data_IF_225028391967
#
_entry.id   IF_225028391967
#
_cell.length_a   1.000
_cell.length_b   1.000
_cell.length_c   1.000
_cell.angle_alpha   90.00
_cell.angle_beta   90.00
_cell.angle_gamma   90.00
#
_symmetry.space_group_name_H-M   'P 1'
#
loop_
_entity.id
_entity.type
_entity.pdbx_description
1 polymer ?
#
# COMPACT_ATOMS: atom_id res chain seq x y z
N UNK A 1 0.89 65.62 -19.86
CA UNK A 1 -0.61 65.44 -20.92
C UNK A 1 -0.70 64.04 -20.92
N UNK A 2 -1.49 62.93 -20.26
CA UNK A 2 -1.99 61.80 -20.51
C UNK A 2 -3.58 61.64 -20.85
N UNK A 3 -4.15 61.53 -22.53
CA UNK A 3 -5.42 60.97 -22.56
C UNK A 3 -6.09 60.28 -21.85
N UNK A 4 -6.91 60.16 -20.96
CA UNK A 4 -7.74 59.49 -20.66
C UNK A 4 -8.38 58.85 -21.60
N UNK A 5 -8.75 57.53 -22.08
CA UNK A 5 -9.93 56.88 -23.05
C UNK A 5 -10.95 56.60 -22.30
N UNK A 6 -11.91 57.08 -22.85
CA UNK A 6 -13.48 56.95 -22.33
C UNK A 6 -13.52 55.61 -22.96
N UNK A 7 -13.91 54.67 -22.12
CA UNK A 7 -14.50 53.33 -22.37
C UNK A 7 -16.20 53.45 -22.56
N UNK A 8 -16.30 52.94 -23.11
CA UNK A 8 -17.92 53.14 -23.84
C UNK A 8 -18.79 51.89 -22.83
N UNK A 9 -19.87 52.70 -21.99
CA UNK A 9 -20.42 51.73 -21.27
C UNK A 9 -21.14 50.68 -22.09
N UNK A 10 -20.70 49.40 -22.13
CA UNK A 10 -21.87 48.28 -22.24
C UNK A 10 -22.98 48.37 -21.56
N UNK A 11 -24.17 47.98 -22.88
CA UNK A 11 -25.70 48.01 -22.54
C UNK A 11 -25.83 46.70 -21.35
N UNK A 12 -26.71 47.19 -20.74
CA UNK A 12 -27.02 46.65 -19.66
C UNK A 12 -27.88 44.88 -20.39
N UNK A 13 -27.01 44.11 -20.40
CA UNK A 13 -28.08 42.99 -20.86
C UNK A 13 -28.40 42.49 -19.44
N UNK A 14 -30.14 42.30 -19.32
CA UNK A 14 -30.81 41.21 -18.89
C UNK A 14 -30.19 39.79 -18.64
N UNK A 15 -29.86 39.25 -18.03
CA UNK A 15 -29.62 37.93 -17.83
C UNK A 15 -30.74 37.14 -17.30
N UNK A 16 -31.29 36.35 -18.21
CA UNK A 16 -32.47 35.32 -18.48
C UNK A 16 -32.03 34.25 -17.35
N UNK A 17 -32.57 33.75 -16.32
CA UNK A 17 -32.33 33.06 -15.75
C UNK A 17 -33.02 31.69 -16.41
N UNK A 18 -32.35 30.47 -16.32
CA UNK A 18 -32.43 29.43 -16.96
C UNK A 18 -33.38 29.13 -16.39
N UNK A 19 -34.64 28.28 -16.88
CA UNK A 19 -35.89 27.63 -16.36
C UNK A 19 -35.62 27.06 -15.32
N UNK A 20 -36.35 26.89 -14.23
CA UNK A 20 -36.34 25.92 -12.79
C UNK A 20 -37.42 25.15 -12.66
N UNK A 21 -38.46 25.35 -13.73
CA UNK A 21 -39.40 23.93 -13.67
C UNK A 21 -39.00 22.75 -13.21
N UNK A 22 -39.14 22.68 -12.38
CA UNK A 22 -38.72 20.89 -12.36
C UNK A 22 -39.63 20.20 -13.77
N UNK A 23 -39.50 18.72 -13.63
CA UNK A 23 -40.04 17.50 -14.72
C UNK A 23 -41.47 17.69 -14.55
N UNK A 24 -42.54 18.13 -15.30
CA UNK A 24 -43.70 17.93 -15.28
C UNK A 24 -44.11 16.29 -15.12
N UNK A 25 -43.45 15.30 -15.13
CA UNK A 25 -43.48 13.81 -15.36
C UNK A 25 -43.13 13.32 -14.41
N UNK A 26 -43.69 12.16 -14.25
CA UNK A 26 -43.16 11.07 -12.57
C UNK A 26 -41.95 11.04 -13.13
N UNK A 27 -40.76 11.25 -11.75
CA UNK A 27 -39.39 11.17 -12.15
C UNK A 27 -38.80 9.94 -11.97
N UNK A 28 -37.99 9.42 -12.32
CA UNK A 28 -37.29 8.06 -12.22
C UNK A 28 -37.24 7.68 -10.59
N UNK A 29 -37.26 8.93 -9.84
CA UNK A 29 -37.08 8.54 -8.09
C UNK A 29 -38.53 8.34 -7.72
N UNK A 30 -39.47 9.07 -8.50
CA UNK A 30 -40.66 9.19 -8.00
C UNK A 30 -41.00 7.74 -8.10
N UNK A 31 -41.04 7.16 -9.63
CA UNK A 31 -41.64 5.60 -9.72
C UNK A 31 -40.16 4.64 -9.10
N UNK A 32 -39.05 4.62 -8.24
CA UNK A 32 -38.33 4.00 -7.85
C UNK A 32 -38.99 3.99 -6.05
N UNK A 33 -39.64 5.08 -5.54
CA UNK A 33 -39.92 5.51 -4.09
C UNK A 33 -41.50 4.80 -4.25
N UNK A 34 -42.35 5.23 -5.51
CA UNK A 34 -43.55 4.45 -5.53
C UNK A 34 -43.67 2.82 -5.59
N UNK A 35 -42.79 2.06 -5.94
CA UNK A 35 -42.26 0.86 -6.16
C UNK A 35 -41.63 0.28 -5.21
N UNK A 36 -41.30 1.20 -3.86
CA UNK A 36 -40.25 0.48 -2.64
C UNK A 36 -38.83 -0.20 -3.08
N UNK A 37 -38.49 0.60 -4.51
CA UNK A 37 -37.26 -0.37 -4.81
C UNK A 37 -36.09 -0.08 -3.89
N UNK A 38 -36.21 1.26 -3.27
CA UNK A 38 -34.68 1.19 -2.33
C UNK A 38 -34.76 0.49 -1.25
N UNK A 39 -35.63 -0.15 -0.54
CA UNK A 39 -36.21 -0.56 0.48
C UNK A 39 -35.98 -1.79 0.46
N UNK A 40 -35.98 -2.31 -0.84
CA UNK A 40 -36.09 -3.54 -1.43
C UNK A 40 -34.42 -3.86 -1.94
N UNK A 41 -33.73 -2.91 -2.66
CA UNK A 41 -32.32 -2.72 -2.27
C UNK A 41 -31.45 -2.77 -1.10
N UNK A 42 -31.83 -2.13 0.06
CA UNK A 42 -31.54 -2.45 1.25
C UNK A 42 -31.41 -3.32 2.00
N UNK A 43 -32.65 -4.13 1.61
CA UNK A 43 -33.04 -5.79 2.23
C UNK A 43 -31.99 -6.31 1.65
N UNK A 44 -31.83 -6.38 0.19
CA UNK A 44 -30.71 -7.46 -0.85
C UNK A 44 -29.66 -7.49 -0.37
N UNK A 45 -29.05 -6.05 0.02
CA UNK A 45 -28.03 -5.79 0.55
C UNK A 45 -27.52 -6.11 1.62
N UNK A 46 -29.03 -6.16 3.05
CA UNK A 46 -28.71 -6.37 3.87
C UNK A 46 -28.76 -8.24 4.44
N UNK A 47 -29.32 -8.97 3.65
CA UNK A 47 -29.19 -10.22 2.87
C UNK A 47 -27.59 -10.82 2.83
N UNK A 48 -27.31 -10.26 1.37
CA UNK A 48 -25.62 -10.04 1.08
C UNK A 48 -25.01 -9.84 2.06
N UNK A 49 -25.12 -9.27 2.80
CA UNK A 49 -23.85 -8.71 3.85
C UNK A 49 -23.75 -9.68 5.06
N UNK A 50 -24.99 -10.51 5.61
CA UNK A 50 -25.32 -11.11 6.60
C UNK A 50 -24.85 -12.62 5.85
N UNK A 51 -24.82 -13.11 4.52
CA UNK A 51 -24.50 -14.07 3.71
C UNK A 51 -22.53 -14.19 3.94
N UNK A 52 -22.14 -12.68 3.60
CA UNK A 52 -20.66 -12.59 3.89
C UNK A 52 -20.50 -12.91 4.99
N UNK A 53 -20.88 -12.55 6.06
CA UNK A 53 -20.14 -13.34 7.40
C UNK A 53 -20.03 -11.61 8.47
N UNK A 54 -20.50 -11.11 7.41
CA UNK A 54 -20.26 -9.37 8.19
C UNK A 54 -21.21 -8.77 9.06
N UNK A 55 -20.33 -9.20 10.66
CA UNK A 55 -21.24 -8.49 11.42
C UNK A 55 -21.57 -7.28 11.05
N UNK A 56 -22.51 -6.65 11.51
CA UNK A 56 -23.80 -5.08 11.21
C UNK A 56 -23.53 -4.39 12.04
N UNK A 57 -22.72 -3.20 11.23
CA UNK A 57 -22.37 -2.01 12.25
C UNK A 57 -23.84 -1.23 11.23
N UNK A 58 -24.40 -0.57 12.29
CA UNK A 58 -25.23 0.95 11.65
C UNK A 58 -24.35 1.30 11.18
N UNK A 59 -24.64 1.47 9.55
CA UNK A 59 -23.60 1.95 8.57
C UNK A 59 -24.24 3.48 9.07
N UNK A 60 -23.36 4.65 9.09
CA UNK A 60 -23.84 6.31 9.20
C UNK A 60 -23.92 6.59 7.37
N UNK A 61 -25.20 7.30 7.05
CA UNK A 61 -25.37 7.38 5.81
C UNK A 61 -24.61 8.63 5.51
N UNK A 62 -23.38 8.26 4.93
CA UNK A 62 -22.52 8.84 4.27
C UNK A 62 -20.93 8.01 3.62
N UNK A 63 -21.26 7.29 2.57
CA UNK A 63 -20.03 7.04 1.72
C UNK A 63 -20.59 6.42 0.17
N UNK A 64 -20.17 7.24 -0.47
CA UNK A 64 -20.45 7.08 -1.77
C UNK A 64 -19.23 6.18 -2.13
N UNK A 65 -19.29 4.91 -2.02
CA UNK A 65 -18.77 3.57 -2.44
C UNK A 65 -19.50 2.36 -3.14
N UNK A 66 -18.56 2.29 -4.20
CA UNK A 66 -18.47 1.61 -5.18
C UNK A 66 -18.82 -0.45 -4.40
N UNK A 67 -19.85 -0.57 -4.28
CA UNK A 67 -19.74 -1.71 -3.56
C UNK A 67 -18.75 -2.80 -4.30
N UNK A 68 -17.95 -3.86 -3.10
CA UNK A 68 -16.77 -4.53 -3.41
C UNK A 68 -16.96 -5.45 -4.82
N UNK A 69 -16.14 -5.31 -5.47
CA UNK A 69 -16.21 -5.66 -6.89
C UNK A 69 -15.61 -7.38 -6.79
N UNK A 70 -15.12 -7.78 -5.74
CA UNK A 70 -14.14 -9.18 -5.69
C UNK A 70 -14.56 -9.62 -4.20
N UNK A 71 -14.64 -10.86 -3.85
CA UNK A 71 -14.03 -11.64 -2.70
C UNK A 71 -13.50 -11.02 -1.58
N UNK A 72 -13.68 -10.98 -0.23
CA UNK A 72 -12.57 -10.74 0.89
C UNK A 72 -11.48 -11.65 0.69
N UNK A 73 -11.35 -12.87 -0.10
CA UNK A 73 -10.26 -13.72 -0.44
C UNK A 73 -9.16 -13.40 -1.28
N UNK A 74 -10.49 -13.18 -2.67
CA UNK A 74 -9.74 -12.45 -3.74
C UNK A 74 -8.89 -11.04 -3.83
N UNK A 75 -9.61 -10.36 -3.14
CA UNK A 75 -8.76 -8.96 -2.74
C UNK A 75 -7.77 -9.04 -1.68
N UNK A 76 -7.59 -9.75 -1.04
CA UNK A 76 -6.44 -9.96 -0.37
C UNK A 76 -5.03 -11.31 -1.22
N UNK A 77 -5.80 -11.96 -1.92
CA UNK A 77 -4.94 -12.92 -2.60
C UNK A 77 -4.25 -12.00 -3.72
N UNK A 78 -4.82 -10.92 -4.60
CA UNK A 78 -4.59 -10.13 -5.40
C UNK A 78 -3.64 -8.63 -4.74
N UNK A 79 -4.14 -8.36 -3.85
CA UNK A 79 -3.37 -7.69 -3.12
C UNK A 79 -1.75 -8.08 -2.59
N UNK A 80 -2.08 -9.35 -2.16
CA UNK A 80 -0.49 -10.27 -1.74
C UNK A 80 0.32 -10.47 -2.87
N UNK A 81 -0.68 -10.77 -4.20
CA UNK A 81 0.35 -10.98 -5.28
C UNK A 81 0.92 -9.44 -6.09
N UNK A 82 0.03 -8.45 -6.21
CA UNK A 82 0.42 -6.93 -6.35
C UNK A 82 1.81 -6.81 -5.44
N UNK A 83 1.85 -6.61 -4.35
CA UNK A 83 3.21 -6.42 -3.45
C UNK A 83 3.99 -6.82 -3.73
N UNK A 84 3.76 -8.61 -3.79
CA UNK A 84 4.85 -9.64 -3.69
C UNK A 84 5.98 -9.80 -5.04
N UNK A 85 5.02 -9.54 -5.86
CA UNK A 85 5.61 -9.25 -7.71
C UNK A 85 6.73 -8.44 -7.21
N UNK A 86 5.64 -6.72 -7.06
CA UNK A 86 6.80 -5.85 -6.63
C UNK A 86 8.07 -5.69 -6.09
N UNK A 87 8.00 -6.31 -4.98
CA UNK A 87 9.03 -6.98 -4.10
C UNK A 87 10.03 -7.87 -5.15
N UNK A 88 9.41 -8.87 -5.23
CA UNK A 88 10.59 -9.62 -6.13
C UNK A 88 11.28 -9.03 -7.77
N UNK A 89 10.67 -7.99 -8.26
CA UNK A 89 11.08 -7.03 -9.02
C UNK A 89 12.44 -6.52 -8.46
N UNK A 90 12.11 -5.63 -7.24
CA UNK A 90 13.30 -5.16 -6.62
C UNK A 90 14.25 -5.97 -5.79
N UNK A 91 14.24 -7.30 -5.53
CA UNK A 91 14.80 -8.37 -5.36
C UNK A 91 15.65 -8.64 -6.57
N UNK A 92 15.33 -9.20 -7.74
CA UNK A 92 15.84 -9.26 -9.33
C UNK A 92 16.49 -8.43 -9.38
N UNK A 93 15.84 -7.16 -9.35
CA UNK A 93 17.19 -6.53 -9.52
C UNK A 93 18.30 -5.94 -8.98
N UNK A 94 18.10 -5.72 -7.27
CA UNK A 94 19.37 -5.76 -6.65
C UNK A 94 20.75 -7.27 -7.08
N UNK A 95 19.90 -8.01 -6.65
CA UNK A 95 20.33 -9.31 -7.20
C UNK A 95 21.16 -9.11 -8.54
N UNK A 96 21.23 -8.63 -9.59
CA UNK A 96 21.29 -8.25 -10.46
C UNK A 96 22.94 -7.23 -10.65
N UNK A 97 22.04 -6.41 -10.13
CA UNK A 97 23.15 -5.23 -9.53
C UNK A 97 24.24 -5.57 -8.68
N UNK A 98 24.20 -6.51 -7.64
CA UNK A 98 25.04 -7.13 -6.77
C UNK A 98 25.98 -7.71 -7.58
N UNK A 99 25.32 -8.75 -8.70
CA UNK A 99 26.32 -9.48 -9.50
C UNK A 99 27.01 -8.98 -10.36
N UNK A 100 26.47 -7.48 -10.90
CA UNK A 100 27.25 -6.58 -11.94
C UNK A 100 28.67 -5.98 -11.18
N UNK A 101 28.45 -5.54 -10.11
CA UNK A 101 29.12 -4.96 -9.03
C UNK A 101 30.24 -5.85 -8.63
N UNK A 102 30.01 -7.08 -8.45
CA UNK A 102 31.05 -8.16 -7.73
C UNK A 102 31.86 -9.30 -8.17
N UNK A 103 30.55 -9.46 -9.65
CA UNK A 103 30.82 -10.73 -10.41
C UNK A 103 31.86 -10.19 -11.86
N UNK A 104 32.68 -9.96 -12.25
CA UNK A 104 33.69 -9.36 -12.85
C UNK A 104 33.36 -9.96 -14.63
N UNK A 105 32.70 -10.87 -14.68
CA UNK A 105 32.83 -11.57 -16.14
C UNK A 105 31.04 -12.31 -16.74
N UNK A 106 30.53 -12.83 -15.43
CA UNK A 106 29.30 -13.94 -15.58
C UNK A 106 28.01 -13.55 -14.85
N UNK A 107 26.99 -13.16 -15.18
CA UNK A 107 25.84 -13.25 -14.47
C UNK A 107 25.29 -14.51 -14.76
N UNK A 108 25.24 -15.49 -13.84
CA UNK A 108 24.72 -17.01 -14.07
C UNK A 108 22.89 -16.90 -13.76
N UNK A 109 21.82 -16.67 -14.92
CA UNK A 109 21.11 -16.28 -15.14
C UNK A 109 20.05 -17.07 -14.79
N UNK A 110 20.48 -18.62 -14.73
CA UNK A 110 19.58 -19.95 -14.36
C UNK A 110 19.11 -19.35 -12.69
N UNK A 111 20.75 -19.76 -11.69
CA UNK A 111 20.62 -19.61 -10.64
C UNK A 111 19.89 -17.61 -10.19
N UNK A 112 19.91 -16.92 -11.11
CA UNK A 112 19.01 -15.91 -10.45
C UNK A 112 17.48 -15.58 -10.53
N UNK A 113 17.19 -16.36 -11.73
CA UNK A 113 15.83 -16.93 -11.90
C UNK A 113 15.50 -17.74 -10.36
N UNK A 114 15.97 -18.80 -10.26
CA UNK A 114 15.81 -19.75 -8.91
C UNK A 114 15.76 -18.62 -7.73
N UNK A 115 16.00 -17.88 -7.78
CA UNK A 115 16.82 -17.36 -6.30
C UNK A 115 15.44 -16.13 -6.37
N UNK A 116 15.02 -15.09 -7.60
CA UNK A 116 14.01 -15.07 -8.00
C UNK A 116 12.56 -15.66 -7.22
N UNK A 117 13.36 -16.54 -7.73
CA UNK A 117 11.24 -17.50 -7.65
C UNK A 117 11.76 -17.80 -5.93
N UNK A 118 12.48 -18.24 -5.35
CA UNK A 118 12.38 -18.53 -4.25
C UNK A 118 11.91 -17.63 -3.45
N UNK A 119 12.75 -16.33 -3.21
CA UNK A 119 12.34 -14.99 -3.13
C UNK A 119 10.89 -14.45 -3.00
N UNK A 120 10.23 -14.91 -4.18
CA UNK A 120 8.76 -14.41 -4.15
C UNK A 120 7.97 -15.66 -3.69
N UNK A 121 8.63 -16.46 -3.07
CA UNK A 121 7.75 -17.51 -2.40
C UNK A 121 7.91 -17.39 -0.78
N UNK A 122 9.25 -16.89 -0.79
CA UNK A 122 9.21 -16.31 0.50
C UNK A 122 8.57 -14.76 1.15
N UNK A 123 8.62 -13.74 0.41
CA UNK A 123 7.52 -12.53 0.24
C UNK A 123 6.26 -13.05 0.21
N UNK A 124 5.91 -13.82 -0.40
CA UNK A 124 4.46 -14.09 -0.75
C UNK A 124 4.05 -14.73 0.53
N UNK A 125 5.14 -15.84 1.20
CA UNK A 125 4.91 -16.25 2.70
C UNK A 125 4.71 -15.05 4.08
N UNK A 126 5.64 -14.36 3.88
CA UNK A 126 5.51 -13.11 4.34
C UNK A 126 4.48 -12.26 4.84
N UNK A 127 4.60 -12.10 3.31
CA UNK A 127 3.28 -10.56 3.44
C UNK A 127 1.97 -11.22 3.73
N UNK A 128 1.49 -12.47 3.40
CA UNK A 128 0.30 -12.93 3.17
C UNK A 128 -0.42 -12.18 4.90
N UNK A 129 0.50 -12.90 5.83
CA UNK A 129 0.30 -12.63 7.32
C UNK A 129 0.31 -10.98 7.72
N UNK A 130 1.53 -10.66 7.08
CA UNK A 130 1.79 -9.64 8.06
C UNK A 130 1.43 -8.28 7.05
N UNK A 131 0.79 -7.80 5.77
CA UNK A 131 0.35 -6.84 5.49
C UNK A 131 -0.86 -6.62 6.00
N UNK A 132 -1.38 -5.78 6.16
CA UNK A 132 -2.47 -5.38 6.64
C UNK A 132 -3.85 -5.02 5.42
N UNK A 133 -4.31 -6.27 5.42
CA UNK A 133 -5.60 -6.55 4.27
C UNK A 133 -7.23 -5.47 5.15
N UNK A 134 -7.57 -4.41 4.58
CA UNK A 134 -8.72 -3.92 5.06
C UNK A 134 -9.87 -4.56 5.23
N UNK A 135 -9.85 -5.87 4.77
CA UNK A 135 -11.39 -6.81 4.87
C UNK A 135 -10.92 -7.69 6.11
N UNK A 136 -9.75 -7.83 7.04
CA UNK A 136 -9.73 -8.80 8.51
C UNK A 136 -8.38 -8.23 8.60
N UNK A 137 -8.33 -7.18 10.03
CA UNK A 137 -7.00 -7.00 10.41
C UNK A 137 -6.83 -7.53 11.64
N UNK A 138 -7.19 -9.61 11.65
CA UNK A 138 -6.51 -10.35 12.49
C UNK A 138 -4.76 -10.79 12.20
N UNK A 139 -4.43 -10.52 12.51
CA UNK A 139 -2.90 -10.93 12.26
C UNK A 139 -2.30 -12.36 12.83
N UNK A 140 -2.68 -12.34 14.51
CA UNK A 140 -3.23 -13.57 15.38
C UNK A 140 -4.42 -14.17 15.55
N UNK A 141 -5.17 -15.02 15.56
CA UNK A 141 -6.07 -15.73 15.69
C UNK A 141 -5.84 -15.98 17.33
N UNK A 142 -7.01 -14.46 18.58
CA UNK A 142 -7.32 -14.68 19.68
C UNK A 142 -6.92 -13.13 20.63
N UNK A 143 -5.57 -12.54 19.89
CA UNK A 143 -5.04 -11.17 20.15
C UNK A 143 -6.51 -10.29 20.53
N UNK A 144 -7.08 -8.88 21.06
CA UNK A 144 -7.29 -7.71 20.73
C UNK A 144 -7.05 -7.04 19.71
N UNK A 145 -7.71 -6.74 18.64
CA UNK A 145 -7.44 -5.80 17.89
C UNK A 145 -6.56 -4.16 18.31
N UNK A 146 -7.04 -4.04 19.06
CA UNK A 146 -5.98 -2.45 19.79
C UNK A 146 -4.93 -2.91 19.92
N UNK A 147 -4.08 -4.22 20.29
CA UNK A 147 -2.74 -4.57 20.32
C UNK A 147 -2.32 -4.83 19.21
N UNK A 148 -2.86 -5.36 18.33
CA UNK A 148 -2.85 -5.67 16.39
C UNK A 148 -2.16 -4.54 16.21
N UNK A 149 -2.34 -3.26 16.17
CA UNK A 149 -1.75 -2.54 15.42
C UNK A 149 -0.39 -2.34 15.98
N UNK A 150 0.09 -1.97 17.61
CA UNK A 150 1.43 -1.68 18.09
C UNK A 150 1.86 -2.52 17.77
N UNK A 151 1.91 -4.07 17.99
CA UNK A 151 2.52 -5.29 17.69
C UNK A 151 2.97 -5.33 16.51
N UNK A 152 2.33 -5.34 15.17
CA UNK A 152 2.80 -4.61 13.70
C UNK A 152 3.57 -4.13 13.52
N UNK A 153 3.64 -2.73 13.96
CA UNK A 153 4.32 -1.22 14.13
C UNK A 153 5.56 -1.82 15.04
N UNK A 154 5.85 -2.83 16.10
CA UNK A 154 7.06 -2.92 16.86
C UNK A 154 7.46 -4.14 16.08
N UNK A 155 7.11 -5.31 15.38
CA UNK A 155 7.84 -5.91 14.34
C UNK A 155 7.99 -5.49 13.25
N UNK A 156 7.78 -4.38 12.44
CA UNK A 156 8.55 -3.88 11.12
C UNK A 156 9.21 -3.03 12.09
N UNK A 157 9.73 -2.10 13.37
CA UNK A 157 10.28 -1.46 13.84
C UNK A 157 11.26 -2.11 13.71
N UNK A 158 11.84 -3.47 14.90
CA UNK A 158 12.61 -4.46 14.90
C UNK A 158 13.04 -4.78 13.71
N UNK A 159 12.48 -5.35 13.13
CA UNK A 159 13.10 -5.57 11.16
C UNK A 159 13.79 -4.95 10.80
N UNK A 160 13.10 -3.68 10.57
CA UNK A 160 13.71 -2.16 10.27
C UNK A 160 15.14 -2.05 10.39
N UNK A 161 15.27 -1.77 11.64
CA UNK A 161 16.56 -1.80 12.42
C UNK A 161 17.59 -2.83 12.83
N UNK A 162 17.18 -4.16 12.83
CA UNK A 162 18.08 -5.12 12.45
C UNK A 162 18.80 -5.56 11.16
N UNK A 163 17.59 -5.27 10.26
CA UNK A 163 18.12 -5.85 8.97
C UNK A 163 18.83 -4.29 8.60
N UNK A 164 18.60 -3.32 8.83
CA UNK A 164 19.25 -1.97 8.23
C UNK A 164 20.86 -2.07 9.04
N UNK A 165 20.89 -2.56 10.29
CA UNK A 165 22.76 -2.81 10.61
C UNK A 165 22.48 -3.37 10.43
N UNK A 166 22.13 -5.35 10.11
CA UNK A 166 22.91 -5.90 9.74
C UNK A 166 23.15 -6.25 8.13
N UNK A 167 22.20 -5.39 7.32
CA UNK A 167 22.86 -5.58 5.90
C UNK A 167 24.21 -4.59 6.08
N UNK A 168 24.29 -2.85 6.74
CA UNK A 168 25.65 -2.56 6.75
C UNK A 168 26.76 -3.08 7.44
N UNK A 169 26.77 -3.71 8.20
CA UNK A 169 27.36 -4.75 8.64
C UNK A 169 28.10 -6.09 8.10
N UNK A 170 27.23 -6.57 6.87
CA UNK A 170 27.26 -7.19 6.03
C UNK A 170 28.28 -7.25 4.75
N UNK A 171 27.61 -5.35 4.43
CA UNK A 171 28.44 -4.87 2.91
C UNK A 171 30.10 -4.81 3.84
N UNK A 172 30.21 -4.15 4.96
CA UNK A 172 31.68 -3.81 5.25
C UNK A 172 32.30 -4.96 6.23
N UNK A 173 31.64 -6.36 6.74
CA UNK A 173 32.64 -6.93 7.18
C UNK A 173 32.70 -8.52 6.25
N UNK A 174 32.04 -8.98 5.60
CA UNK A 174 31.96 -10.11 4.77
C UNK A 174 32.81 -9.88 3.25
N UNK A 175 33.35 -10.81 2.76
CA UNK A 175 33.59 -10.76 1.40
C UNK A 175 32.92 -10.81 0.51
N UNK A 176 32.97 -10.41 -0.91
CA UNK A 176 32.09 -10.15 -1.69
C UNK A 176 31.28 -11.24 -2.32
N UNK A 177 31.32 -12.41 -2.01
CA UNK A 177 30.43 -13.90 -1.79
C UNK A 177 29.60 -13.66 -1.24
N UNK A 178 29.52 -13.49 0.15
CA UNK A 178 28.58 -13.48 1.46
C UNK A 178 27.65 -12.26 1.09
N UNK A 179 28.30 -10.99 0.40
CA UNK A 179 27.37 -9.94 -0.07
C UNK A 179 26.66 -10.13 -1.40
N UNK A 180 27.31 -10.79 -2.12
CA UNK A 180 25.90 -11.25 -3.53
C UNK A 180 25.22 -12.21 -2.49
N UNK A 181 25.26 -12.93 -2.01
CA UNK A 181 23.95 -13.69 -1.38
C UNK A 181 23.08 -13.32 -0.36
N UNK A 182 23.08 -12.26 0.27
CA UNK A 182 22.44 -11.69 1.51
C UNK A 182 22.28 -10.45 1.18
N UNK A 183 22.89 -9.39 0.89
CA UNK A 183 22.51 -8.14 0.72
C UNK A 183 20.73 -8.16 -0.02
N UNK A 184 20.93 -8.66 -1.26
CA UNK A 184 19.96 -8.29 -2.46
C UNK A 184 18.21 -8.70 -1.07
N UNK A 185 18.25 -9.97 -0.51
CA UNK A 185 17.24 -10.24 -0.27
C UNK A 185 16.61 -9.06 1.76
N UNK A 186 18.03 -9.02 2.07
CA UNK A 186 17.88 -8.40 3.29
C UNK A 186 17.76 -6.53 2.66
N UNK A 187 17.98 -5.90 1.68
CA UNK A 187 17.92 -4.97 0.92
C UNK A 187 16.53 -4.92 1.08
N UNK A 188 15.29 -5.67 0.39
CA UNK A 188 14.16 -5.96 0.05
C UNK A 188 13.31 -5.75 1.75
N UNK A 189 13.68 -6.93 2.65
CA UNK A 189 13.01 -6.68 3.98
C UNK A 189 13.64 -5.60 4.43
N UNK A 190 14.45 -4.70 4.54
CA UNK A 190 14.91 -3.44 5.02
C UNK A 190 13.98 -2.61 4.07
N UNK A 191 13.51 -2.43 3.08
CA UNK A 191 12.33 -1.53 2.01
C UNK A 191 11.20 -1.99 2.58
N UNK A 192 10.68 -3.05 2.72
CA UNK A 192 9.30 -3.44 3.16
C UNK A 192 9.63 -2.82 4.15
N UNK A 193 10.14 -3.31 5.37
CA UNK A 193 10.14 -3.00 6.38
C UNK A 193 9.74 -1.38 7.15
N UNK A 194 10.34 -0.73 6.47
CA UNK A 194 10.19 0.81 6.44
C UNK A 194 9.15 1.39 5.99
N UNK A 195 8.57 0.52 4.98
CA UNK A 195 7.48 1.27 3.82
C UNK A 195 6.16 0.91 4.79
N UNK A 196 6.41 -0.01 5.53
CA UNK A 196 5.05 -0.61 6.34
C UNK A 196 4.79 0.36 7.75
N UNK A 197 5.70 0.97 8.09
CA UNK A 197 6.13 1.56 9.32
C UNK A 197 5.26 3.08 9.23
N UNK A 198 5.02 3.60 9.85
CA UNK A 198 4.47 4.83 10.53
C UNK A 198 5.50 5.84 10.17
N UNK A 199 5.30 6.89 9.66
CA UNK A 199 6.52 7.99 9.23
C UNK A 199 7.58 8.16 10.54
N UNK A 200 6.84 8.63 11.62
CA UNK A 200 7.47 8.59 12.55
C UNK A 200 8.96 7.94 13.25
N UNK A 201 7.88 6.84 13.03
CA UNK A 201 8.64 5.01 13.57
C UNK A 201 9.45 4.60 12.34
N UNK A 202 9.27 5.23 10.92
CA UNK A 202 10.51 4.94 9.85
C UNK A 202 11.66 5.99 9.80
N UNK A 203 11.16 7.48 9.87
CA UNK A 203 12.57 8.03 10.73
C UNK A 203 13.47 7.77 11.57
N UNK A 204 12.74 7.22 12.84
CA UNK A 204 13.41 7.10 14.02
C UNK A 204 14.06 5.25 13.30
N UNK A 205 13.46 4.56 12.64
CA UNK A 205 14.17 3.45 12.51
C UNK A 205 15.71 3.82 11.80
N UNK A 206 15.25 4.58 10.65
CA UNK A 206 16.49 5.02 9.47
C UNK A 206 17.77 5.85 10.36
N UNK A 207 17.18 6.93 11.56
CA UNK A 207 18.06 7.48 12.32
C UNK A 207 18.98 6.44 13.32
N UNK A 208 18.35 5.11 13.88
CA UNK A 208 19.35 4.43 14.29
C UNK A 208 19.91 3.69 13.50
N UNK A 209 19.33 3.21 12.21
CA UNK A 209 21.16 2.92 11.06
C UNK A 209 21.83 3.58 10.76
N UNK A 210 21.54 4.86 10.73
CA UNK A 210 23.02 5.83 10.32
C UNK A 210 23.60 6.17 11.78
N UNK A 211 22.55 6.04 13.02
CA UNK A 211 23.70 5.87 13.85
C UNK A 211 24.62 4.90 14.44
N UNK A 212 23.97 3.70 13.83
CA UNK A 212 24.89 2.65 13.71
C UNK A 212 26.12 2.86 12.62
N UNK A 213 25.84 3.01 11.72
CA UNK A 213 27.14 3.11 10.57
C UNK A 213 28.11 4.39 11.29
N UNK A 214 27.38 5.09 12.05
CA UNK A 214 28.59 6.47 12.50
C UNK A 214 29.46 6.09 13.42
N UNK A 215 28.57 5.51 14.30
CA UNK A 215 29.20 4.73 15.46
C UNK A 215 30.19 3.71 15.09
N UNK A 216 30.30 2.87 13.96
CA UNK A 216 31.25 1.70 13.89
C UNK A 216 32.36 2.36 12.85
N UNK A 217 32.15 3.41 12.36
CA UNK A 217 33.66 4.22 11.85
C UNK A 217 33.71 3.69 10.42
N UNK A 218 32.00 3.42 9.94
CA UNK A 218 32.33 2.72 8.49
C UNK A 218 32.18 3.97 7.46
N UNK A 219 33.62 3.70 6.58
CA UNK A 219 33.15 4.80 5.57
C UNK A 219 32.54 4.32 4.24
N UNK A 220 31.67 5.39 3.85
CA UNK A 220 31.45 5.29 2.42
C UNK A 220 32.22 5.70 1.64
N UNK A 221 33.10 4.49 0.72
CA UNK A 221 34.00 5.27 -0.09
C UNK A 221 33.40 4.82 -1.58
#
# INVERSE_FOLDING_TARGET
MARRRKEASTPDIKLRQPDRTGPTQETLLDIAQQRNLFAQAKEKEDANRRAAGQAVRPSDEDDDDEGPVLSPTAERIMETLLWTVSLTMLHFTLDVLVQHQFSINRVQWPKVWTRAAQAWMVFALLFYPLHPHSSNPTLVPGLPQRFQHGLRQAIFFATSVAAGCYLIYVTNSFGYLAVMKQAPPLGCLWVWSVIELDLPWAVLSLTGAGYFLWSRGYSIR
#
